data_IF_543660610121
#
_entry.id   IF_543660610121
#
_cell.length_a   1.000
_cell.length_b   1.000
_cell.length_c   1.000
_cell.angle_alpha   90.00
_cell.angle_beta   90.00
_cell.angle_gamma   90.00
#
_symmetry.space_group_name_H-M   'P 1'
#
loop_
_entity.id
_entity.type
_entity.pdbx_description
1 polymer ?
#
# COMPACT_ATOMS: atom_id res chain seq x y z
N UNK A 1 75.21 50.55 9.45
CA UNK A 1 74.22 50.71 8.12
C UNK A 1 73.72 49.82 7.58
N UNK A 2 73.03 49.53 7.49
CA UNK A 2 72.21 47.95 7.34
C UNK A 2 70.78 47.59 6.45
N UNK A 3 70.96 48.15 5.22
CA UNK A 3 69.73 48.00 4.02
C UNK A 3 68.78 47.03 4.48
N UNK A 4 67.98 47.35 4.76
CA UNK A 4 66.29 46.76 4.83
C UNK A 4 66.06 46.34 3.27
N UNK A 5 66.02 45.19 2.84
CA UNK A 5 65.20 44.82 1.87
C UNK A 5 63.98 45.87 1.53
N UNK A 6 63.73 46.83 0.54
CA UNK A 6 62.72 47.13 0.20
C UNK A 6 61.44 46.39 -0.36
N UNK A 7 60.26 46.36 0.60
CA UNK A 7 59.46 45.88 0.13
C UNK A 7 58.72 46.77 -0.79
N UNK A 8 58.67 45.60 -2.37
CA UNK A 8 57.81 46.27 -3.01
C UNK A 8 56.53 46.13 -3.04
N UNK A 9 55.64 47.09 -2.88
CA UNK A 9 54.32 47.57 -3.39
C UNK A 9 54.28 45.71 -3.92
N UNK A 10 52.82 44.93 -3.56
CA UNK A 10 52.00 43.86 -4.23
C UNK A 10 51.73 44.61 -5.34
N UNK A 11 52.14 43.75 -6.43
CA UNK A 11 51.77 44.47 -7.96
C UNK A 11 50.09 44.55 -7.76
N UNK A 12 49.30 45.20 -8.14
CA UNK A 12 47.92 44.92 -7.93
C UNK A 12 47.49 44.05 -9.48
N UNK A 13 46.73 43.04 -8.20
CA UNK A 13 46.18 41.99 -9.09
C UNK A 13 45.30 42.13 -10.27
N UNK A 14 45.68 41.87 -11.52
CA UNK A 14 44.76 42.21 -12.37
C UNK A 14 42.98 41.57 -11.87
N UNK A 15 42.19 42.33 -11.95
CA UNK A 15 40.44 42.12 -11.75
C UNK A 15 40.46 40.77 -12.61
N UNK A 16 40.83 41.05 -13.68
CA UNK A 16 40.80 39.25 -14.82
C UNK A 16 40.87 38.29 -14.53
N UNK A 17 42.51 38.87 -13.82
CA UNK A 17 42.57 37.55 -13.52
C UNK A 17 42.13 36.74 -11.91
N UNK A 18 41.93 37.69 -11.23
CA UNK A 18 41.03 37.20 -10.01
C UNK A 18 40.19 36.37 -10.29
N UNK A 19 38.76 37.29 -11.52
CA UNK A 19 37.91 36.48 -12.09
C UNK A 19 37.89 34.87 -12.72
N UNK A 20 39.01 35.06 -13.02
CA UNK A 20 39.52 33.59 -14.00
C UNK A 20 39.41 32.81 -12.54
N UNK A 21 40.36 32.92 -11.30
CA UNK A 21 40.84 32.23 -10.55
C UNK A 21 39.77 31.72 -10.04
N UNK A 22 38.53 32.87 -9.76
CA UNK A 22 37.31 32.26 -9.05
C UNK A 22 36.94 31.31 -9.70
N UNK A 23 36.00 31.42 -10.99
CA UNK A 23 35.30 30.91 -11.70
C UNK A 23 35.99 29.55 -11.94
N UNK A 24 37.26 29.16 -12.11
CA UNK A 24 38.31 28.07 -11.95
C UNK A 24 38.16 27.28 -10.91
N UNK A 25 38.09 28.13 -9.42
CA UNK A 25 37.92 27.53 -8.42
C UNK A 25 36.02 26.58 -8.40
N UNK A 26 35.58 27.25 -8.88
CA UNK A 26 33.96 27.14 -8.73
C UNK A 26 33.22 25.45 -9.81
N UNK A 27 34.18 25.88 -10.95
CA UNK A 27 34.35 24.38 -11.90
C UNK A 27 35.07 23.86 -10.92
N UNK A 28 35.63 23.69 -10.57
CA UNK A 28 36.35 22.32 -9.65
C UNK A 28 35.75 21.48 -8.73
N UNK A 29 34.87 22.57 -8.00
CA UNK A 29 34.14 22.70 -6.93
C UNK A 29 32.50 22.03 -7.36
N UNK A 30 32.32 22.26 -8.17
CA UNK A 30 31.10 21.55 -9.25
C UNK A 30 31.56 19.92 -9.97
N UNK A 31 32.87 19.82 -9.99
CA UNK A 31 33.53 18.62 -10.86
C UNK A 31 33.52 17.63 -9.73
N UNK A 32 34.64 18.27 -8.56
CA UNK A 32 34.18 17.36 -7.26
C UNK A 32 33.04 17.11 -6.94
N UNK A 33 31.90 17.51 -6.53
CA UNK A 33 30.82 17.28 -5.76
C UNK A 33 30.48 16.20 -7.37
N UNK A 34 30.22 16.60 -8.39
CA UNK A 34 29.77 15.04 -9.52
C UNK A 34 30.41 14.09 -9.08
N UNK A 35 31.51 14.04 -9.05
CA UNK A 35 32.61 12.76 -8.66
C UNK A 35 32.10 12.58 -7.67
N UNK A 36 31.94 12.99 -5.86
CA UNK A 36 31.79 12.10 -5.14
C UNK A 36 30.09 12.00 -5.26
N UNK A 37 29.23 12.51 -5.91
CA UNK A 37 27.84 11.59 -5.88
C UNK A 37 27.52 10.84 -6.81
N UNK A 38 28.60 10.73 -8.38
CA UNK A 38 28.78 9.32 -8.38
C UNK A 38 29.26 8.10 -7.84
N UNK A 39 30.59 8.40 -7.68
CA UNK A 39 30.62 7.27 -6.30
C UNK A 39 30.09 6.87 -5.27
N UNK A 40 29.70 8.00 -4.54
CA UNK A 40 28.36 7.39 -3.66
C UNK A 40 26.96 6.69 -4.56
N UNK A 41 26.64 7.26 -5.81
CA UNK A 41 25.48 6.42 -6.73
C UNK A 41 26.15 4.77 -6.84
N UNK A 42 27.67 5.18 -7.22
CA UNK A 42 27.74 3.61 -7.67
C UNK A 42 28.05 2.58 -6.63
N UNK A 43 28.21 3.34 -4.96
CA UNK A 43 28.64 2.37 -3.98
C UNK A 43 26.92 1.93 -3.57
N UNK A 44 25.69 2.82 -3.63
CA UNK A 44 24.38 2.53 -3.37
C UNK A 44 23.94 1.56 -4.43
N UNK A 45 24.19 1.56 -5.41
CA UNK A 45 23.94 0.88 -6.61
C UNK A 45 24.41 -0.62 -6.31
N UNK A 46 25.78 -0.84 -5.99
CA UNK A 46 26.15 -1.72 -6.00
C UNK A 46 26.29 -2.78 -4.68
N UNK A 47 25.78 -2.33 -3.70
CA UNK A 47 25.10 -2.76 -2.64
C UNK A 47 24.03 -3.34 -2.83
N UNK A 48 23.09 -2.63 -3.34
CA UNK A 48 21.80 -3.65 -3.73
C UNK A 48 21.75 -4.24 -4.58
N UNK A 49 22.79 -4.09 -5.80
CA UNK A 49 22.75 -4.93 -6.75
C UNK A 49 22.96 -6.13 -5.85
N UNK A 50 24.24 -6.30 -5.02
CA UNK A 50 25.15 -7.42 -4.17
C UNK A 50 23.84 -8.12 -2.85
N UNK A 51 22.84 -7.22 -2.42
CA UNK A 51 21.86 -7.79 -2.10
C UNK A 51 20.51 -8.15 -2.18
N UNK A 52 20.61 -7.92 -3.93
CA UNK A 52 19.39 -8.82 -4.65
C UNK A 52 20.18 -9.82 -5.06
N UNK A 53 21.14 -9.78 -5.61
CA UNK A 53 22.29 -11.51 -6.23
C UNK A 53 22.08 -12.40 -4.87
N UNK A 54 22.72 -11.69 -3.77
CA UNK A 54 22.60 -12.80 -2.35
C UNK A 54 21.02 -13.61 -2.08
N UNK A 55 20.33 -12.49 -1.95
CA UNK A 55 18.90 -12.79 -1.79
C UNK A 55 18.27 -13.79 -2.83
N UNK A 56 18.24 -13.70 -4.11
CA UNK A 56 17.73 -14.73 -5.10
C UNK A 56 18.61 -16.17 -5.16
N UNK A 57 20.19 -15.99 -4.53
CA UNK A 57 20.69 -17.31 -4.75
C UNK A 57 20.76 -17.97 -3.70
N UNK A 58 19.65 -17.35 -2.82
CA UNK A 58 19.57 -18.32 -1.48
C UNK A 58 17.93 -18.46 -1.83
N UNK A 59 17.01 -18.31 -2.46
CA UNK A 59 15.66 -18.36 -2.53
C UNK A 59 15.45 -19.73 -2.43
N UNK A 60 15.55 -20.30 -4.00
CA UNK A 60 15.31 -21.39 -4.23
C UNK A 60 15.44 -22.44 -3.52
N UNK A 61 16.52 -22.55 -2.55
CA UNK A 61 17.01 -23.99 -1.93
C UNK A 61 15.87 -23.55 -0.46
N UNK A 62 15.88 -22.28 -0.07
CA UNK A 62 15.03 -22.43 0.58
C UNK A 62 13.62 -22.54 0.88
N UNK A 63 12.92 -21.72 -0.60
CA UNK A 63 11.47 -22.50 -0.81
C UNK A 63 11.63 -24.13 -0.90
N UNK A 64 12.55 -24.49 -1.75
CA UNK A 64 12.61 -26.09 -1.65
C UNK A 64 12.16 -26.72 -0.24
N UNK A 65 13.24 -26.42 0.72
CA UNK A 65 13.08 -26.68 2.40
C UNK A 65 11.89 -26.32 3.08
N UNK A 66 11.32 -25.21 2.55
CA UNK A 66 9.79 -24.96 3.50
C UNK A 66 8.70 -25.89 2.13
N UNK A 67 8.88 -26.18 1.70
CA UNK A 67 8.13 -26.63 0.31
C UNK A 67 7.95 -28.09 1.38
N UNK A 68 9.30 -28.69 1.32
CA UNK A 68 9.51 -30.44 1.91
C UNK A 68 9.36 -30.37 3.55
N UNK A 69 9.21 -28.73 4.09
CA UNK A 69 9.18 -29.14 5.37
C UNK A 69 7.35 -29.05 5.92
N UNK A 70 6.76 -28.30 4.64
CA UNK A 70 5.15 -28.51 4.92
C UNK A 70 4.55 -29.82 4.21
N UNK A 71 5.25 -31.15 3.39
CA UNK A 71 4.85 -32.07 3.63
C UNK A 71 4.32 -33.13 4.56
N UNK A 72 3.28 -32.74 4.95
CA UNK A 72 2.37 -33.78 6.36
C UNK A 72 3.16 -35.29 5.38
N UNK A 73 3.24 -35.96 7.09
CA UNK A 73 3.80 -37.23 6.20
C UNK A 73 2.41 -37.46 6.56
N UNK A 74 2.10 -37.87 5.23
CA UNK A 74 1.22 -38.68 4.40
C UNK A 74 0.65 -40.18 4.58
N UNK A 75 0.67 -40.90 5.15
CA UNK A 75 0.90 -42.53 5.06
C UNK A 75 0.58 -42.90 3.52
N UNK A 76 0.08 -41.91 2.53
CA UNK A 76 0.18 -42.23 1.67
C UNK A 76 2.01 -41.49 0.80
N UNK A 77 2.03 -42.54 -0.69
CA UNK A 77 3.19 -42.17 -0.88
C UNK A 77 2.79 -40.84 -1.82
N UNK A 78 3.80 -39.91 -1.88
CA UNK A 78 3.17 -38.46 -2.80
C UNK A 78 2.78 -38.82 -4.34
N UNK A 79 1.77 -38.49 -4.84
CA UNK A 79 1.25 -38.98 -5.91
C UNK A 79 2.89 -37.78 -6.98
N UNK A 80 2.94 -38.86 -7.79
CA UNK A 80 4.42 -38.18 -8.72
C UNK A 80 3.75 -36.87 -9.73
N UNK A 81 4.47 -35.96 -9.66
CA UNK A 81 4.20 -34.87 -10.49
C UNK A 81 4.08 -35.20 -11.55
N UNK A 82 5.08 -36.29 -12.31
CA UNK A 82 4.34 -36.83 -13.62
C UNK A 82 3.01 -37.31 -13.41
N UNK A 83 2.66 -38.02 -12.71
CA UNK A 83 1.54 -38.76 -12.72
C UNK A 83 0.19 -37.15 -12.48
N UNK A 84 0.17 -36.74 -11.54
CA UNK A 84 -0.12 -34.93 -11.66
C UNK A 84 -0.49 -34.76 -13.29
N UNK A 85 0.84 -34.59 -13.86
CA UNK A 85 0.47 -34.04 -15.63
C UNK A 85 0.56 -34.87 -16.28
N UNK A 86 0.68 -36.33 -16.25
CA UNK A 86 0.12 -37.16 -17.22
C UNK A 86 -0.86 -37.34 -17.96
N UNK A 87 -1.81 -36.44 -16.69
CA UNK A 87 -3.55 -36.49 -17.12
C UNK A 87 -3.66 -34.93 -17.69
N UNK A 88 -2.72 -33.92 -17.42
CA UNK A 88 -2.67 -33.00 -18.29
C UNK A 88 -2.07 -32.63 -19.24
N UNK A 89 -2.19 -33.22 -20.47
CA UNK A 89 -2.47 -33.67 -21.60
C UNK A 89 -3.63 -32.10 -21.77
N UNK A 90 -3.30 -30.61 -22.47
CA UNK A 90 -3.57 -29.75 -22.94
C UNK A 90 -4.95 -30.40 -23.08
N UNK A 91 -6.08 -30.02 -21.96
CA UNK A 91 -7.09 -29.85 -22.18
C UNK A 91 -7.61 -28.93 -22.75
N UNK A 92 -7.14 -28.55 -23.97
CA UNK A 92 -7.88 -28.09 -25.11
C UNK A 92 -9.34 -28.38 -25.14
N UNK A 93 -10.45 -27.57 -24.67
CA UNK A 93 -11.67 -27.83 -24.09
C UNK A 93 -12.18 -28.51 -25.90
N UNK A 94 -11.57 -29.26 -26.48
CA UNK A 94 -12.49 -30.05 -27.19
C UNK A 94 -13.30 -30.62 -26.81
N UNK A 95 -14.67 -30.75 -26.33
CA UNK A 95 -15.83 -30.94 -25.93
C UNK A 95 -15.61 -32.55 -26.44
N UNK A 96 -14.83 -33.40 -25.09
CA UNK A 96 -14.82 -35.02 -25.15
C UNK A 96 -16.59 -35.22 -25.78
N UNK A 97 -16.03 -36.39 -26.85
CA UNK A 97 -17.12 -36.87 -27.30
C UNK A 97 -18.23 -37.67 -26.58
N UNK A 98 -19.12 -37.27 -26.24
CA UNK A 98 -20.09 -37.13 -25.01
C UNK A 98 -20.37 -38.70 -24.92
N UNK A 99 -19.48 -38.93 -23.47
CA UNK A 99 -19.21 -40.46 -23.15
C UNK A 99 -20.60 -40.81 -23.17
N UNK A 100 -20.60 -42.52 -24.04
CA UNK A 100 -21.93 -42.69 -23.92
C UNK A 100 -22.08 -43.78 -22.95
N UNK A 101 -21.02 -44.01 -21.88
CA UNK A 101 -21.34 -44.11 -20.54
C UNK A 101 -20.38 -43.73 -19.66
N UNK A 102 -21.14 -43.50 -18.83
CA UNK A 102 -20.64 -42.90 -16.95
C UNK A 102 -19.87 -43.59 -16.04
N UNK A 103 -18.93 -43.68 -16.06
CA UNK A 103 -18.21 -44.58 -15.25
C UNK A 103 -17.75 -43.47 -14.12
N UNK A 104 -18.52 -43.73 -13.07
CA UNK A 104 -17.74 -42.79 -11.69
C UNK A 104 -16.91 -44.24 -10.63
N UNK A 105 -15.55 -43.55 -10.32
CA UNK A 105 -14.57 -44.55 -9.28
C UNK A 105 -15.53 -43.72 -7.56
N UNK A 106 -15.84 -44.94 -7.36
CA UNK A 106 -16.59 -44.16 -5.81
C UNK A 106 -15.19 -45.04 -4.83
N UNK A 107 -14.68 -44.65 -4.16
CA UNK A 107 -13.71 -44.76 -3.54
C UNK A 107 -14.49 -44.74 -2.10
N UNK A 108 -15.03 -46.20 -1.46
CA UNK A 108 -15.62 -46.67 -0.14
C UNK A 108 -13.88 -46.60 0.99
N UNK A 109 -14.41 -45.17 1.92
CA UNK A 109 -13.52 -45.09 2.98
C UNK A 109 -13.22 -46.06 3.85
N UNK A 110 -14.84 -46.70 4.40
CA UNK A 110 -14.97 -47.37 5.64
C UNK A 110 -14.41 -48.76 5.08
N UNK A 111 -14.30 -49.30 3.81
CA UNK A 111 -13.78 -51.33 3.34
C UNK A 111 -12.03 -50.61 2.94
N UNK A 112 -11.75 -49.12 2.55
CA UNK A 112 -10.10 -49.21 2.45
C UNK A 112 -10.74 -49.18 0.51
N UNK A 113 -11.71 -49.42 -0.17
CA UNK A 113 -12.19 -50.29 -1.48
C UNK A 113 -12.22 -49.55 -2.74
N UNK A 114 -11.75 -49.24 -3.59
CA UNK A 114 -12.25 -48.93 -4.59
C UNK A 114 -12.81 -49.85 -5.55
N UNK A 115 -14.43 -48.75 -5.42
CA UNK A 115 -14.51 -49.88 -6.69
C UNK A 115 -15.89 -49.03 -7.89
N UNK A 116 -15.43 -49.43 -9.04
CA UNK A 116 -15.59 -49.02 -10.66
C UNK A 116 -16.93 -49.47 -10.53
N UNK A 117 -18.11 -47.87 -10.47
CA UNK A 117 -18.95 -48.34 -11.00
C UNK A 117 -19.53 -47.64 -12.35
N UNK A 118 -19.72 -48.74 -13.54
CA UNK A 118 -19.96 -48.62 -14.56
C UNK A 118 -21.64 -48.79 -15.01
N UNK A 119 -22.60 -47.52 -15.34
CA UNK A 119 -23.67 -47.84 -15.10
C UNK A 119 -24.22 -47.26 -17.00
N UNK A 120 -24.91 -48.06 -17.45
CA UNK A 120 -25.39 -48.12 -18.69
C UNK A 120 -26.55 -47.07 -19.26
N UNK A 121 -26.96 -46.18 -17.53
CA UNK A 121 -27.48 -45.15 -17.93
C UNK A 121 -27.21 -43.86 -18.94
N UNK A 122 -27.99 -43.89 -20.11
CA UNK A 122 -27.80 -42.72 -20.74
C UNK A 122 -28.65 -41.93 -19.68
N UNK A 123 -27.75 -40.99 -18.35
CA UNK A 123 -28.27 -39.69 -17.95
C UNK A 123 -28.38 -38.86 -18.81
N UNK A 124 -29.85 -38.81 -19.32
CA UNK A 124 -30.16 -37.33 -19.91
C UNK A 124 -30.61 -36.30 -18.81
N UNK A 125 -28.91 -36.06 -18.58
CA UNK A 125 -29.19 -34.76 -17.73
C UNK A 125 -30.42 -33.84 -18.21
N UNK A 126 -30.86 -33.72 -17.75
CA UNK A 126 -32.11 -32.41 -18.11
C UNK A 126 -31.31 -31.20 -17.79
N UNK A 127 -31.71 -30.50 -18.67
CA UNK A 127 -31.17 -29.30 -19.29
C UNK A 127 -30.80 -28.60 -17.57
N UNK A 128 -29.56 -28.35 -17.47
CA UNK A 128 -29.33 -28.30 -15.85
C UNK A 128 -29.29 -26.54 -15.69
N UNK A 129 -29.59 -25.75 -16.59
CA UNK A 129 -29.76 -24.77 -16.70
C UNK A 129 -31.26 -24.25 -15.82
N UNK A 130 -31.95 -24.95 -16.26
CA UNK A 130 -33.67 -24.72 -15.41
C UNK A 130 -33.54 -25.07 -13.71
N UNK A 131 -32.11 -26.09 -13.22
CA UNK A 131 -31.83 -26.37 -11.95
C UNK A 131 -30.23 -25.66 -11.57
N UNK A 132 -30.19 -24.42 -12.69
CA UNK A 132 -28.47 -24.07 -12.17
C UNK A 132 -29.09 -22.51 -11.15
N UNK A 133 -28.64 -22.62 -9.72
CA UNK A 133 -28.63 -21.45 -9.16
C UNK A 133 -27.84 -20.36 -10.31
N UNK A 134 -28.74 -19.35 -9.76
CA UNK A 134 -28.70 -18.16 -10.70
C UNK A 134 -26.90 -17.86 -10.13
N UNK A 135 -25.92 -17.42 -11.16
CA UNK A 135 -24.79 -16.53 -10.76
C UNK A 135 -25.31 -16.09 -9.09
N UNK A 136 -24.18 -15.96 -7.99
CA UNK A 136 -24.03 -15.60 -7.11
C UNK A 136 -23.11 -14.97 -6.39
N UNK A 137 -22.57 -13.58 -6.34
CA UNK A 137 -21.36 -13.08 -5.74
C UNK A 137 -21.28 -13.79 -4.46
N UNK A 138 -20.23 -13.88 -3.60
CA UNK A 138 -20.33 -14.09 -2.24
C UNK A 138 -20.30 -12.72 -1.60
N UNK A 139 -21.62 -12.58 -0.92
CA UNK A 139 -21.65 -10.95 0.32
C UNK A 139 -21.35 -11.57 1.27
N UNK A 140 -20.68 -10.79 1.97
CA UNK A 140 -20.12 -11.29 3.57
C UNK A 140 -21.26 -10.85 4.15
N UNK A 141 -22.32 -11.16 5.23
CA UNK A 141 -23.01 -10.98 5.36
C UNK A 141 -22.99 -9.69 6.20
N UNK A 142 -23.50 -8.82 6.45
CA UNK A 142 -23.33 -7.70 7.33
C UNK A 142 -24.55 -7.30 8.43
N UNK A 143 -24.54 -6.78 9.33
CA UNK A 143 -25.34 -6.82 10.07
C UNK A 143 -25.69 -4.80 10.18
N UNK A 144 -24.31 -4.37 10.15
CA UNK A 144 -23.88 -2.71 9.75
C UNK A 144 -23.54 -2.12 8.90
N UNK A 145 -23.62 -1.22 8.51
CA UNK A 145 -22.79 -0.60 7.35
C UNK A 145 -21.29 -0.29 7.92
N UNK A 146 -21.01 -1.13 6.60
CA UNK A 146 -19.59 -1.21 6.62
C UNK A 146 -18.74 0.17 5.26
N UNK A 147 -17.98 0.96 6.06
CA UNK A 147 -17.31 1.98 5.62
C UNK A 147 -16.19 1.45 4.78
N UNK A 148 -16.18 1.80 3.09
CA UNK A 148 -14.83 1.80 2.47
C UNK A 148 -14.52 2.60 2.32
N UNK A 149 -13.20 2.81 3.40
CA UNK A 149 -12.10 3.99 2.82
C UNK A 149 -11.23 3.92 1.64
N UNK A 150 -11.12 3.39 0.45
CA UNK A 150 -10.57 2.91 -0.27
C UNK A 150 -11.24 4.10 -0.95
N UNK A 151 -10.04 4.88 -2.20
CA UNK A 151 -10.08 6.31 -2.81
C UNK A 151 -10.67 4.96 -4.46
N UNK A 152 -12.01 5.70 -4.48
CA UNK A 152 -13.27 4.90 -5.52
C UNK A 152 -11.63 5.09 -7.02
N UNK A 153 -10.99 6.28 -6.93
CA UNK A 153 -9.66 6.50 -8.54
C UNK A 153 -9.11 5.48 -8.60
N UNK A 154 -8.90 4.61 -7.62
CA UNK A 154 -7.87 4.17 -7.46
C UNK A 154 -8.54 2.46 -7.70
N UNK A 155 -8.07 1.89 -8.58
CA UNK A 155 -8.91 0.60 -8.85
C UNK A 155 -8.13 -0.71 -8.60
N UNK A 156 -8.50 -1.33 -7.44
CA UNK A 156 -7.53 -2.42 -6.93
C UNK A 156 -7.78 -3.85 -7.14
N UNK A 157 -8.76 -3.87 -8.28
CA UNK A 157 -8.63 -5.25 -8.98
C UNK A 157 -9.51 -5.50 -9.82
N UNK A 158 -9.23 -5.63 -11.01
CA UNK A 158 -10.47 -6.13 -12.23
C UNK A 158 -11.68 -6.76 -12.08
N UNK A 159 -12.27 -6.60 -12.25
CA UNK A 159 -13.44 -7.76 -11.83
C UNK A 159 -14.29 -8.83 -13.03
N UNK A 160 -14.25 -9.69 -13.05
CA UNK A 160 -15.16 -10.42 -13.75
C UNK A 160 -13.50 -10.70 -15.18
N UNK A 161 -12.55 -10.46 -14.96
CA UNK A 161 -11.74 -9.79 -16.00
C UNK A 161 -11.59 -11.46 -16.59
N UNK A 162 -11.70 -12.37 -16.35
CA UNK A 162 -12.09 -13.23 -17.24
C UNK A 162 -13.25 -14.05 -17.76
N UNK A 163 -14.30 -12.88 -17.51
CA UNK A 163 -15.56 -13.57 -18.16
C UNK A 163 -15.80 -12.85 -19.80
N UNK A 164 -16.19 -14.02 -20.59
CA UNK A 164 -16.10 -13.44 -21.71
C UNK A 164 -16.99 -12.29 -22.35
N UNK A 165 -16.80 -11.09 -22.67
CA UNK A 165 -17.78 -9.87 -22.95
C UNK A 165 -17.70 -8.44 -21.58
N UNK A 166 -17.00 -9.02 -20.40
CA UNK A 166 -16.47 -8.37 -19.68
C UNK A 166 -15.25 -7.16 -20.43
N UNK A 167 -15.56 -5.80 -20.77
CA UNK A 167 -14.50 -4.56 -20.88
C UNK A 167 -14.02 -4.09 -20.13
N UNK A 168 -12.80 -5.17 -19.65
CA UNK A 168 -12.06 -4.79 -18.86
C UNK A 168 -11.07 -3.34 -18.92
N UNK A 169 -10.76 -3.48 -20.04
CA UNK A 169 -9.83 -1.91 -20.29
C UNK A 169 -10.80 -0.69 -20.30
N UNK A 170 -11.83 -0.66 -20.70
CA UNK A 170 -13.18 0.20 -20.54
C UNK A 170 -13.32 0.56 -19.40
N UNK A 171 -13.75 -0.68 -18.32
CA UNK A 171 -13.93 -0.15 -16.58
C UNK A 171 -12.34 0.15 -15.95
N UNK A 172 -11.34 -0.69 -16.32
CA UNK A 172 -9.79 0.45 -15.34
C UNK A 172 -9.56 1.69 -16.70
N UNK A 173 -10.11 2.15 -17.27
CA UNK A 173 -10.22 3.67 -17.77
C UNK A 173 -11.04 4.32 -17.34
N UNK A 174 -12.35 3.73 -16.71
CA UNK A 174 -12.61 5.18 -15.13
C UNK A 174 -12.04 4.94 -14.32
N UNK A 175 -11.14 4.58 -14.25
CA UNK A 175 -10.22 4.68 -12.59
C UNK A 175 -9.30 5.66 -12.91
N UNK A 176 -8.79 6.67 -12.36
CA UNK A 176 -7.42 7.92 -12.18
C UNK A 176 -5.83 6.41 -12.18
N UNK A 177 -5.99 5.43 -11.36
CA UNK A 177 -5.20 4.76 -11.49
C UNK A 177 -5.31 3.84 -11.04
N UNK A 178 -4.57 2.32 -11.23
CA UNK A 178 -4.68 1.27 -11.10
C UNK A 178 -3.73 0.93 -9.88
N UNK A 179 -4.44 0.57 -8.69
CA UNK A 179 -3.46 0.22 -7.17
C UNK A 179 -1.80 -1.04 -7.24
N UNK A 180 -2.28 -1.89 -8.43
CA UNK A 180 -1.32 -2.65 -8.63
C UNK A 180 -0.26 -1.82 -9.05
N UNK A 181 -0.15 -0.96 -9.93
CA UNK A 181 0.55 0.00 -10.63
C UNK A 181 1.89 0.95 -9.65
N UNK A 182 0.77 1.57 -8.63
CA UNK A 182 1.71 2.30 -7.76
C UNK A 182 1.96 1.84 -6.09
N UNK A 183 1.33 0.44 -5.92
CA UNK A 183 1.64 -0.01 -4.73
C UNK A 183 2.09 -1.32 -4.97
N UNK A 184 2.71 -1.47 -6.08
CA UNK A 184 3.42 -2.93 -6.37
C UNK A 184 4.96 -2.73 -5.46
N UNK A 185 4.94 -3.13 -4.09
CA UNK A 185 5.68 -3.46 -3.72
C UNK A 185 6.66 -4.52 -3.48
N UNK A 186 6.80 -5.36 -4.27
CA UNK A 186 7.34 -6.48 -4.39
C UNK A 186 8.22 -6.69 -2.70
N UNK A 187 7.33 -8.10 -2.40
CA UNK A 187 7.70 -8.21 -0.52
C UNK A 187 8.95 -8.64 -0.67
N UNK A 188 9.83 -8.39 -1.54
CA UNK A 188 11.15 -9.16 -1.43
C UNK A 188 12.12 -8.42 -1.44
N UNK A 189 11.98 -7.21 -2.34
CA UNK A 189 12.27 -6.28 -2.44
C UNK A 189 12.54 -5.36 -1.62
N UNK A 190 11.58 -5.54 -0.34
CA UNK A 190 12.04 -4.72 1.19
C UNK A 190 13.35 -5.15 1.55
N UNK A 191 13.11 -6.45 1.74
CA UNK A 191 14.11 -7.49 2.38
C UNK A 191 15.40 -7.11 1.70
N UNK A 192 15.59 -7.03 0.21
CA UNK A 192 16.82 -6.69 -0.20
C UNK A 192 17.29 -5.17 0.20
N UNK A 193 16.39 -4.19 0.39
CA UNK A 193 16.60 -3.00 0.76
C UNK A 193 16.74 -2.80 2.00
N UNK A 194 16.24 -3.80 2.72
CA UNK A 194 17.01 -3.58 4.02
C UNK A 194 18.17 -4.01 4.65
N UNK A 195 18.35 -5.50 3.60
CA UNK A 195 19.69 -5.55 3.84
C UNK A 195 21.58 -4.99 3.22
N UNK A 196 20.56 -4.20 2.05
CA UNK A 196 21.35 -3.61 0.74
C UNK A 196 21.20 -2.13 2.13
N UNK A 197 20.67 -1.43 2.31
CA UNK A 197 21.08 -0.51 3.64
C UNK A 197 21.61 -0.69 4.53
N UNK A 198 21.53 -1.43 5.47
CA UNK A 198 22.57 -2.10 6.42
C UNK A 198 23.87 -2.64 5.67
N UNK A 199 24.14 -3.23 4.75
CA UNK A 199 25.48 -2.76 4.08
C UNK A 199 25.80 -1.68 3.45
N UNK A 200 25.22 -0.52 2.92
CA UNK A 200 25.51 0.73 3.36
C UNK A 200 26.03 1.69 4.67
N UNK A 201 25.49 0.96 5.61
CA UNK A 201 25.66 1.94 6.74
C UNK A 201 27.10 0.81 7.20
N UNK A 202 27.12 -0.78 6.97
CA UNK A 202 28.93 -0.81 7.57
C UNK A 202 29.74 -0.34 6.41
N UNK A 203 29.74 0.10 5.35
CA UNK A 203 30.77 1.21 4.28
C UNK A 203 30.84 2.14 5.03
N UNK A 204 30.00 2.70 6.23
CA UNK A 204 30.09 4.07 6.57
C UNK A 204 29.49 5.27 5.80
N UNK A 205 28.02 4.85 4.83
CA UNK A 205 27.33 5.59 4.05
C UNK A 205 26.39 5.99 5.38
N UNK A 206 26.00 7.51 5.76
CA UNK A 206 25.02 7.91 6.56
C UNK A 206 23.58 7.63 5.93
N UNK A 207 22.58 7.67 6.59
CA UNK A 207 21.51 7.63 6.07
C UNK A 207 21.31 8.86 5.12
N UNK A 208 21.67 10.09 5.33
CA UNK A 208 21.23 11.52 4.92
C UNK A 208 21.93 11.39 3.15
N UNK A 209 22.74 11.18 3.33
CA UNK A 209 23.44 10.35 1.88
C UNK A 209 22.62 9.40 1.19
N UNK A 210 22.33 8.34 2.17
CA UNK A 210 21.70 7.31 0.76
C UNK A 210 20.24 7.88 1.20
N UNK A 211 19.85 8.76 1.62
CA UNK A 211 18.42 9.37 1.62
C UNK A 211 18.48 9.96 0.19
N UNK A 212 19.46 11.33 0.35
CA UNK A 212 19.82 11.80 -0.82
C UNK A 212 20.34 11.50 -2.12
N UNK A 213 20.64 10.47 -2.16
CA UNK A 213 20.86 9.88 -3.43
C UNK A 213 20.54 8.54 -3.57
N UNK A 214 19.27 8.13 -2.57
CA UNK A 214 18.58 6.87 -3.55
C UNK A 214 17.75 7.11 -4.64
N UNK A 215 17.74 5.57 -5.72
CA UNK A 215 16.43 6.02 -6.33
C UNK A 215 14.96 6.46 -5.79
N UNK A 216 14.31 6.47 -6.75
CA UNK A 216 12.96 7.02 -6.05
C UNK A 216 11.99 6.26 -5.36
N UNK A 217 12.18 4.83 -6.10
CA UNK A 217 11.35 3.28 -5.83
C UNK A 217 12.08 2.92 -4.89
N UNK A 218 12.86 3.59 -3.43
CA UNK A 218 13.58 2.62 -2.94
C UNK A 218 12.73 3.26 -1.38
N UNK A 219 11.93 2.40 -0.25
CA UNK A 219 11.56 2.70 0.74
C UNK A 219 12.72 4.20 1.61
N UNK A 220 11.83 4.79 2.21
CA UNK A 220 12.38 5.69 2.69
C UNK A 220 13.05 5.05 4.31
N UNK A 221 14.76 5.01 4.24
CA UNK A 221 15.00 3.87 5.53
C UNK A 221 14.52 5.09 6.67
N UNK A 222 13.41 6.04 6.78
CA UNK A 222 13.24 6.94 8.19
C UNK A 222 12.02 5.61 9.09
N UNK A 223 11.96 6.16 10.04
CA UNK A 223 11.04 5.57 11.26
C UNK A 223 10.14 4.25 10.38
N UNK A 224 9.29 4.76 9.09
CA UNK A 224 8.26 4.15 8.82
C UNK A 224 9.16 2.85 8.47
N UNK A 225 9.95 2.41 7.76
CA UNK A 225 10.80 1.33 7.28
C UNK A 225 11.02 0.34 8.12
N UNK A 226 12.12 0.77 8.95
CA UNK A 226 11.72 -0.13 10.79
C UNK A 226 10.96 -0.13 11.21
N UNK A 227 9.99 0.74 11.18
CA UNK A 227 8.69 -0.24 11.46
C UNK A 227 7.46 -1.42 10.77
N UNK A 228 8.22 -1.19 9.40
CA UNK A 228 7.59 -1.94 8.43
C UNK A 228 8.17 -3.15 8.93
N UNK A 229 9.67 -3.62 8.91
CA UNK A 229 10.54 -4.69 9.42
C UNK A 229 10.40 -5.59 10.48
N UNK A 230 9.79 -5.03 11.17
CA UNK A 230 8.77 -5.07 12.37
C UNK A 230 7.50 -5.96 12.54
N UNK A 231 7.42 -5.58 11.35
CA UNK A 231 5.72 -6.40 10.92
C UNK A 231 6.05 -7.39 9.65
N UNK A 232 6.92 -7.68 9.51
CA UNK A 232 6.94 -8.80 8.98
C UNK A 232 8.02 -10.27 9.04
N UNK A 233 7.54 -10.93 9.06
CA UNK A 233 8.27 -12.16 9.37
C UNK A 233 9.72 -12.42 8.15
N UNK A 234 10.89 -12.43 8.65
CA UNK A 234 11.52 -12.13 8.10
C UNK A 234 12.18 -13.53 7.75
N UNK A 235 12.57 -13.91 6.22
CA UNK A 235 12.95 -15.27 6.00
C UNK A 235 14.08 -16.30 7.35
N UNK A 236 14.42 -17.01 7.08
CA UNK A 236 15.22 -17.32 8.49
C UNK A 236 16.74 -17.29 7.90
N UNK A 237 16.74 -17.58 6.47
CA UNK A 237 18.23 -16.89 6.43
C UNK A 237 18.48 -15.74 5.64
N UNK A 238 17.66 -14.68 6.36
CA UNK A 238 18.36 -13.56 6.32
C UNK A 238 19.78 -13.31 7.47
N UNK A 239 20.36 -11.99 7.04
CA UNK A 239 21.80 -12.35 7.77
C UNK A 239 21.48 -11.73 9.15
N UNK A 240 22.06 -12.52 10.12
CA UNK A 240 22.30 -12.57 11.61
C UNK A 240 22.14 -11.20 12.05
N UNK A 241 22.53 -10.10 11.30
CA UNK A 241 22.39 -8.54 11.30
C UNK A 241 21.03 -7.95 10.99
N UNK A 242 20.14 -8.63 10.36
CA UNK A 242 19.05 -8.26 9.94
C UNK A 242 18.07 -8.90 11.30
N UNK A 243 18.44 -9.72 11.63
CA UNK A 243 17.50 -10.15 12.51
C UNK A 243 17.87 -9.88 13.87
N UNK A 244 19.23 -9.12 14.22
CA UNK A 244 19.36 -7.87 15.40
C UNK A 244 18.37 -6.99 14.97
N UNK A 245 18.60 -6.07 13.84
CA UNK A 245 17.67 -5.02 13.47
C UNK A 245 16.12 -5.40 13.72
N UNK A 246 15.68 -6.53 13.49
CA UNK A 246 14.49 -6.30 13.73
C UNK A 246 14.01 -6.75 15.47
N UNK A 247 15.01 -7.53 16.18
CA UNK A 247 15.27 -7.51 17.47
C UNK A 247 15.76 -6.10 17.92
N UNK A 248 16.55 -5.47 17.58
CA UNK A 248 16.62 -3.83 18.66
C UNK A 248 15.99 -3.37 18.20
N UNK A 249 14.78 -3.38 16.89
CA UNK A 249 13.55 -2.60 16.73
C UNK A 249 12.87 -3.52 18.04
N UNK A 250 12.27 -4.18 17.78
CA UNK A 250 11.46 -4.78 19.07
C UNK A 250 11.98 -4.44 20.60
N UNK A 251 12.92 -4.04 20.32
CA UNK A 251 13.50 -4.06 22.33
C UNK A 251 12.97 -2.34 22.73
N UNK A 252 13.17 -1.50 21.37
CA UNK A 252 13.00 -0.14 21.94
C UNK A 252 11.58 0.15 21.55
N UNK A 253 10.25 -1.25 21.39
CA UNK A 253 9.13 -0.53 21.91
C UNK A 253 8.96 -0.47 23.33
N UNK A 254 9.25 -1.63 24.02
CA UNK A 254 9.01 -1.79 25.56
C UNK A 254 9.35 -0.83 26.60
N UNK A 255 10.53 -0.12 25.86
CA UNK A 255 10.70 1.07 26.86
C UNK A 255 9.90 2.37 26.33
N UNK A 256 8.64 2.53 26.11
CA UNK A 256 8.01 3.55 25.79
C UNK A 256 6.96 3.66 26.35
N UNK A 257 6.72 5.24 27.16
CA UNK A 257 6.09 5.34 28.49
C UNK A 257 4.82 4.53 28.14
N UNK A 258 4.24 3.66 29.18
CA UNK A 258 2.47 3.32 29.06
C UNK A 258 1.44 5.10 28.79
N UNK A 259 2.10 6.24 28.93
CA UNK A 259 0.87 7.41 28.40
C UNK A 259 0.77 7.22 26.96
N UNK A 260 2.38 7.09 26.50
CA UNK A 260 2.23 7.01 24.99
C UNK A 260 1.66 5.59 23.99
N UNK A 261 1.77 4.78 24.72
CA UNK A 261 0.83 3.59 24.26
C UNK A 261 -0.76 3.84 24.68
N UNK A 262 -0.89 4.40 25.67
CA UNK A 262 -2.24 4.57 25.91
C UNK A 262 -3.03 5.74 25.16
N UNK A 263 -1.89 6.71 24.73
CA UNK A 263 -2.29 7.67 23.86
C UNK A 263 -2.72 7.35 22.26
N UNK A 264 -1.77 6.29 21.64
CA UNK A 264 -2.05 5.51 20.60
C UNK A 264 -3.22 4.95 20.66
N UNK A 265 -3.47 4.05 21.67
CA UNK A 265 -4.89 3.99 21.10
C UNK A 265 -6.00 4.63 21.78
N UNK A 266 -5.86 5.95 22.07
CA UNK A 266 -7.04 7.28 21.88
C UNK A 266 -7.34 7.40 20.18
N UNK A 267 -6.13 7.27 19.75
CA UNK A 267 -6.67 7.56 18.32
C UNK A 267 -7.11 6.64 17.26
N UNK A 268 -7.28 5.17 17.78
CA UNK A 268 -7.80 4.00 17.33
C UNK A 268 -9.39 3.88 17.41
N UNK A 269 -9.71 4.02 18.84
CA UNK A 269 -10.94 3.88 19.51
C UNK A 269 -11.82 5.43 18.97
N UNK A 270 -13.07 4.79 18.89
CA UNK A 270 -14.11 5.84 18.67
C UNK A 270 -14.19 6.72 19.42
N UNK A 271 -14.47 7.88 19.33
CA UNK A 271 -14.89 9.03 20.42
C UNK A 271 -16.42 8.75 20.68
N UNK A 272 -17.72 7.70 20.45
CA UNK A 272 -18.80 8.13 20.24
C UNK A 272 -18.75 7.23 22.03
N UNK A 273 -19.34 7.50 22.79
CA UNK A 273 -19.96 7.26 23.67
C UNK A 273 -20.88 5.87 23.65
N UNK A 274 -21.77 5.61 22.53
CA UNK A 274 -22.24 4.65 21.97
C UNK A 274 -21.29 3.62 21.38
N UNK A 275 -20.11 3.79 21.07
CA UNK A 275 -19.49 2.74 20.63
C UNK A 275 -17.82 3.03 20.88
N UNK A 276 -17.84 1.76 21.16
CA UNK A 276 -16.41 1.23 22.11
C UNK A 276 -15.62 0.78 20.93
N UNK A 277 -15.96 0.30 20.11
CA UNK A 277 -15.27 -0.06 18.80
C UNK A 277 -13.72 0.53 18.49
N UNK A 278 -12.61 -0.21 18.12
CA UNK A 278 -11.59 0.29 17.58
C UNK A 278 -11.33 0.57 16.11
N UNK A 279 -11.13 1.42 15.62
CA UNK A 279 -11.17 1.81 14.06
C UNK A 279 -12.90 1.56 13.71
N UNK A 280 -14.07 2.23 14.50
CA UNK A 280 -15.29 1.93 14.28
C UNK A 280 -15.57 2.93 12.76
N UNK A 281 -15.81 1.82 11.73
CA UNK A 281 -16.23 2.42 10.72
C UNK A 281 -17.49 3.42 10.16
N UNK A 282 -18.09 3.45 11.51
CA UNK A 282 -19.56 4.32 11.32
C UNK A 282 -19.62 5.74 11.71
N UNK A 283 -18.87 6.07 12.79
CA UNK A 283 -18.98 7.59 13.58
C UNK A 283 -18.12 8.32 13.12
N UNK A 284 -17.32 8.46 12.03
CA UNK A 284 -16.45 9.57 11.67
C UNK A 284 -17.08 10.28 10.27
N UNK A 285 -17.13 11.97 10.14
CA UNK A 285 -17.41 12.33 9.44
C UNK A 285 -16.24 12.06 8.18
N UNK A 286 -16.78 11.36 7.03
CA UNK A 286 -15.86 11.44 5.65
C UNK A 286 -16.18 12.37 4.42
N UNK A 287 -15.31 13.01 4.28
CA UNK A 287 -16.00 14.07 3.39
C UNK A 287 -14.16 14.15 2.49
N UNK A 288 -14.37 14.31 0.96
CA UNK A 288 -13.34 14.85 0.23
C UNK A 288 -13.05 16.50 0.77
N UNK A 289 -11.66 16.45 0.92
CA UNK A 289 -10.91 17.20 1.21
C UNK A 289 -10.70 18.08 -0.22
N UNK A 290 -10.91 19.08 0.05
CA UNK A 290 -11.05 20.09 -1.84
C UNK A 290 -9.87 21.74 -0.77
N UNK A 291 -9.10 22.21 -1.42
CA UNK A 291 -8.29 23.00 -1.22
C UNK A 291 -9.62 24.45 -1.28
N UNK A 292 -9.34 24.94 -0.71
CA UNK A 292 -10.80 26.09 -0.56
C UNK A 292 -10.19 27.24 -1.87
N UNK A 293 -11.08 27.31 -3.01
CA UNK A 293 -10.92 28.32 -4.61
C UNK A 293 -11.09 29.13 -4.28
N UNK A 294 -10.71 29.68 -2.75
CA UNK A 294 -10.29 31.43 -2.75
C UNK A 294 -9.12 31.36 -3.22
N UNK A 295 -8.11 30.41 -3.14
CA UNK A 295 -6.56 30.56 -2.57
C UNK A 295 -6.10 30.06 -4.13
N UNK A 296 -6.76 29.83 -5.03
CA UNK A 296 -6.43 29.39 -5.99
C UNK A 296 -7.06 29.82 -7.73
N UNK A 297 -6.60 30.01 -8.85
CA UNK A 297 -7.27 30.63 -9.88
C UNK A 297 -7.93 29.64 -10.55
N UNK A 298 -7.84 28.32 -10.17
CA UNK A 298 -8.28 27.30 -10.55
C UNK A 298 -10.24 26.51 -9.80
N UNK A 299 -10.36 27.99 -8.96
CA UNK A 299 -11.37 27.18 -8.11
C UNK A 299 -12.68 28.12 -8.84
N UNK A 300 -12.59 28.32 -9.75
CA UNK A 300 -13.46 29.13 -10.51
C UNK A 300 -14.43 28.51 -11.19
N UNK A 301 -13.88 27.33 -11.42
CA UNK A 301 -14.60 26.04 -12.47
C UNK A 301 -15.20 24.76 -11.47
N UNK A 302 -14.93 24.63 -10.54
CA UNK A 302 -14.91 23.52 -9.35
C UNK A 302 -16.09 24.36 -8.80
N UNK A 303 -16.44 25.33 -8.36
CA UNK A 303 -17.56 26.49 -8.01
C UNK A 303 -18.92 26.11 -8.64
N UNK A 304 -18.57 25.97 -9.99
CA UNK A 304 -19.66 26.52 -11.24
C UNK A 304 -19.99 24.79 -11.03
N UNK A 305 -19.21 23.82 -11.49
CA UNK A 305 -19.94 22.36 -11.58
C UNK A 305 -20.51 21.82 -10.21
N UNK A 306 -19.61 22.37 -9.21
CA UNK A 306 -20.69 22.41 -7.75
C UNK A 306 -21.77 22.92 -7.67
N UNK A 307 -21.77 24.24 -7.65
CA UNK A 307 -23.63 24.98 -7.82
C UNK A 307 -24.48 24.58 -8.37
N UNK A 308 -23.99 24.11 -9.43
CA UNK A 308 -25.19 23.62 -10.71
C UNK A 308 -25.41 21.86 -9.88
N UNK A 309 -24.47 20.99 -8.93
CA UNK A 309 -24.78 19.73 -8.28
C UNK A 309 -25.76 20.27 -7.32
N UNK A 310 -25.73 21.18 -6.62
CA UNK A 310 -26.07 21.99 -5.32
C UNK A 310 -27.46 22.19 -5.82
N UNK A 311 -27.66 23.23 -6.64
CA UNK A 311 -29.27 23.75 -7.74
C UNK A 311 -30.13 22.43 -7.73
N UNK A 312 -29.42 20.96 -8.21
CA UNK A 312 -29.88 20.09 -8.92
C UNK A 312 -30.45 18.98 -7.29
N UNK A 313 -29.69 19.23 -6.47
CA UNK A 313 -29.91 18.43 -5.31
C UNK A 313 -30.83 18.86 -4.41
N UNK A 314 -30.61 20.11 -4.32
CA UNK A 314 -31.13 20.86 -3.14
C UNK A 314 -30.80 20.16 -1.86
N UNK A 315 -29.83 20.06 -1.30
CA UNK A 315 -28.72 19.26 -0.82
C UNK A 315 -27.46 20.08 -0.56
N UNK A 316 -26.63 20.55 0.54
CA UNK A 316 -25.56 20.65 0.94
C UNK A 316 -24.59 19.96 1.94
N UNK A 317 -23.96 19.86 1.23
CA UNK A 317 -22.74 18.44 1.79
C UNK A 317 -21.66 19.38 2.07
N UNK A 318 -21.50 20.70 2.04
CA UNK A 318 -20.09 21.21 1.95
C UNK A 318 -19.61 21.52 3.88
N UNK A 319 -18.67 21.41 4.41
CA UNK A 319 -18.37 21.47 5.33
C UNK A 319 -17.01 22.47 5.75
N UNK A 320 -16.86 23.73 6.05
CA UNK A 320 -14.95 24.45 6.16
C UNK A 320 -14.67 23.39 7.30
N UNK A 321 -13.36 23.06 7.17
CA UNK A 321 -12.63 22.12 8.34
C UNK A 321 -12.12 23.18 9.01
N UNK A 322 -11.65 24.33 7.77
CA UNK A 322 -10.57 25.67 8.62
C UNK A 322 -11.52 26.74 7.71
N UNK A 323 -11.58 27.65 8.53
CA UNK A 323 -12.36 28.97 8.18
C UNK A 323 -11.02 29.33 7.01
N UNK A 324 -11.59 29.14 5.65
CA UNK A 324 -10.50 29.72 4.77
C UNK A 324 -9.22 28.81 3.92
N UNK A 325 -9.46 27.81 4.83
CA UNK A 325 -8.39 26.75 3.59
C UNK A 325 -8.93 25.89 2.73
N UNK A 326 -9.83 25.15 4.08
CA UNK A 326 -10.05 23.48 3.19
C UNK A 326 -11.92 23.77 3.21
N UNK A 327 -12.23 22.81 2.51
CA UNK A 327 -13.90 22.59 2.26
C UNK A 327 -13.75 20.81 2.02
N UNK A 328 -14.68 20.47 2.88
CA UNK A 328 -14.99 19.57 2.60
C UNK A 328 -16.37 18.58 1.86
N UNK A 329 -16.35 17.70 1.07
CA UNK A 329 -17.73 17.78 0.25
C UNK A 329 -18.00 16.03 0.56
N UNK A 330 -18.77 15.93 1.02
CA UNK A 330 -19.37 14.85 1.60
C UNK A 330 -20.41 14.22 0.51
N UNK A 331 -20.62 15.02 -0.68
CA UNK A 331 -21.70 14.73 -1.91
C UNK A 331 -21.16 13.39 -2.97
N UNK A 332 -19.68 13.57 -2.91
CA UNK A 332 -19.28 12.80 -3.56
C UNK A 332 -18.60 11.21 -2.93
N UNK A 333 -17.67 11.63 -1.44
CA UNK A 333 -16.98 10.84 -1.20
C UNK A 333 -17.88 10.97 0.62
N UNK A 334 -18.47 10.48 1.23
CA UNK A 334 -18.75 10.45 2.13
C UNK A 334 -19.92 9.19 3.16
N UNK A 335 -20.02 9.40 4.15
CA UNK A 335 -21.13 8.03 4.90
C UNK A 335 -22.26 8.65 5.50
N UNK A 336 -22.70 7.92 6.33
CA UNK A 336 -23.85 7.91 6.78
C UNK A 336 -24.82 9.59 7.61
N UNK A 337 -23.06 9.89 8.10
CA UNK A 337 -23.16 11.26 8.68
C UNK A 337 -23.52 12.25 7.82
N UNK A 338 -22.83 12.17 6.25
CA UNK A 338 -23.59 13.51 5.53
C UNK A 338 -25.67 14.03 5.53
N UNK A 339 -25.75 12.93 6.33
CA UNK A 339 -27.87 13.08 6.58
C UNK A 339 -28.32 13.56 7.65
N UNK A 340 -26.82 14.10 8.54
CA UNK A 340 -27.73 15.00 9.32
C UNK A 340 -28.08 16.44 8.78
N UNK A 341 -29.36 17.13 9.32
CA UNK A 341 -29.71 18.02 8.82
C UNK A 341 -29.50 19.07 9.70
N UNK A 342 -29.36 20.56 9.88
CA UNK A 342 -29.48 21.70 10.78
C UNK A 342 -31.24 21.93 10.77
N UNK A 343 -31.25 21.86 11.95
CA UNK A 343 -32.65 22.46 12.56
C UNK A 343 -32.81 23.89 12.16
N UNK A 344 -34.12 24.23 11.31
CA UNK A 344 -34.37 25.64 11.00
C UNK A 344 -33.96 26.53 12.54
N UNK A 345 -34.68 26.13 14.08
CA UNK A 345 -34.06 26.31 14.98
C UNK A 345 -33.42 26.20 15.94
N UNK A 346 -32.36 27.34 16.35
CA UNK A 346 -31.34 26.52 17.06
C UNK A 346 -31.52 26.30 18.82
N UNK A 347 -32.65 26.19 19.34
CA UNK A 347 -32.36 25.00 20.55
C UNK A 347 -32.93 23.20 20.65
N UNK A 348 -33.20 23.15 18.87
CA UNK A 348 -33.26 21.87 19.02
C UNK A 348 -32.19 20.96 18.06
N UNK A 349 -30.96 21.89 18.00
CA UNK A 349 -30.00 20.95 17.69
C UNK A 349 -29.58 19.77 19.01
N UNK A 350 -29.68 18.45 18.69
CA UNK A 350 -29.37 17.36 19.62
C UNK A 350 -27.75 16.86 19.43
N UNK A 351 -27.37 17.71 18.28
CA UNK A 351 -25.94 17.27 18.25
C UNK A 351 -25.16 18.09 17.86
N UNK A 352 -24.21 18.29 17.97
CA UNK A 352 -23.31 19.59 17.52
C UNK A 352 -21.80 19.43 16.82
N UNK A 353 -21.27 19.99 16.38
CA UNK A 353 -20.13 19.60 15.38
C UNK A 353 -19.45 20.60 15.78
N UNK A 354 -17.89 19.55 16.11
CA UNK A 354 -16.63 20.48 16.44
C UNK A 354 -15.40 20.26 15.53
N UNK A 355 -14.44 20.86 15.16
CA UNK A 355 -13.27 20.65 14.52
C UNK A 355 -11.78 20.29 16.05
N UNK A 356 -11.30 18.83 15.67
CA UNK A 356 -10.23 18.63 16.38
C UNK A 356 -9.41 18.10 15.52
N UNK A 357 -7.95 17.82 16.22
CA UNK A 357 -6.80 17.14 15.43
C UNK A 357 -6.75 16.07 15.98
N UNK A 358 -6.72 14.95 15.22
CA UNK A 358 -6.73 13.33 15.40
C UNK A 358 -5.13 12.97 14.54
N UNK A 359 -4.26 12.50 15.56
CA UNK A 359 -3.37 11.46 14.61
C UNK A 359 -2.49 12.56 13.46
N UNK A 360 -2.56 13.84 13.87
CA UNK A 360 -2.01 14.89 13.05
C UNK A 360 -2.84 15.72 11.97
N UNK A 361 -4.09 15.14 11.67
CA UNK A 361 -5.02 15.66 10.49
C UNK A 361 -6.52 16.13 11.49
N UNK A 362 -6.97 17.41 10.89
CA UNK A 362 -7.98 18.04 11.49
C UNK A 362 -9.22 17.04 10.71
N UNK A 363 -10.20 16.76 11.58
CA UNK A 363 -11.19 16.03 11.56
C UNK A 363 -12.88 16.85 12.27
N UNK A 364 -14.07 16.80 11.41
CA UNK A 364 -15.05 16.91 11.96
C UNK A 364 -15.39 16.04 13.01
N UNK A 365 -15.93 15.87 14.05
CA UNK A 365 -16.08 15.36 14.94
C UNK A 365 -18.02 15.83 15.84
N UNK A 366 -18.61 14.62 15.60
CA UNK A 366 -20.37 15.21 15.84
C UNK A 366 -20.21 14.44 17.60
N UNK A 367 -21.32 15.32 18.52
CA UNK A 367 -21.17 14.85 19.55
C UNK A 367 -22.68 15.44 19.68
N UNK A 368 -23.88 14.49 20.86
CA UNK A 368 -24.54 14.77 21.35
C UNK A 368 -24.05 16.00 22.36
N UNK A 369 -25.22 17.32 22.28
CA UNK A 369 -25.84 18.06 23.16
C UNK A 369 -26.67 18.09 24.74
N UNK A 370 -27.32 16.77 24.29
CA UNK A 370 -28.12 16.45 25.45
C UNK A 370 -27.82 15.15 26.56
N UNK A 371 -27.63 15.78 27.40
CA UNK A 371 -27.79 14.87 28.59
C UNK A 371 -28.75 14.67 29.41
#
# INVERSE_FOLDING_TARGET
MSDLPGLRPPEEDDPEDALRIQQQRYAQRIQQRLQEEREVAGTIEGEYRAAWTDFYSREPEQCEQLIRSLEVASPHPPLSLDDLFEGAEYIEMSPEPTPSEASFDIWLSDLQQRSQLSTDTALTLHDMDEYAYRKYESCTPSVEGILYNGDPRILKFIPCADEPGFRAELYASKHLQLAWQTEWFDVDFKLIAADAHRRLEDVGLDHEKIERYKPRSLPSPGSGFKSFLRKRDLPHWSSESLVELHQSAATLATATHLLREVNSFVSVFCGSLICNKAKCMTHEYIAEIIPNPEDNEGGIELDKAQSMLNDHRHLNYFFNLLPGTYLLDAATVGNAVRCINCPDEQPMANVEADTRQVGGDMKIMFYSSTF
#
